data_IF_880727938981
#
_entry.id   IF_880727938981
#
_cell.length_a   1.000
_cell.length_b   1.000
_cell.length_c   1.000
_cell.angle_alpha   90.00
_cell.angle_beta   90.00
_cell.angle_gamma   90.00
#
_symmetry.space_group_name_H-M   'P 1'
#
loop_
_entity.id
_entity.type
_entity.pdbx_description
1 polymer ?
#
# COMPACT_ATOMS: atom_id res chain seq x y z
N UNK A 1 43.49 -18.96 17.52
CA UNK A 1 42.34 -18.16 17.67
C UNK A 1 42.14 -16.97 16.68
N UNK A 2 41.10 -17.04 15.62
CA UNK A 2 40.87 -15.68 15.24
C UNK A 2 39.41 -16.27 15.05
N UNK A 3 38.32 -15.89 15.54
CA UNK A 3 36.87 -15.70 15.75
C UNK A 3 36.24 -15.73 14.48
N UNK A 4 35.32 -16.58 14.41
CA UNK A 4 33.97 -16.30 13.51
C UNK A 4 33.67 -14.97 12.94
N UNK A 5 33.66 -14.02 12.01
CA UNK A 5 32.65 -13.59 11.58
C UNK A 5 32.23 -13.64 10.35
N UNK A 6 31.60 -14.88 9.76
CA UNK A 6 31.01 -14.71 8.60
C UNK A 6 29.64 -15.52 8.80
N UNK A 7 29.07 -14.72 9.77
CA UNK A 7 27.53 -14.88 10.05
C UNK A 7 26.68 -13.75 9.81
N UNK A 8 26.54 -13.45 8.69
CA UNK A 8 25.49 -12.20 8.43
C UNK A 8 24.91 -11.97 7.28
N UNK A 9 23.69 -12.92 7.46
CA UNK A 9 22.25 -12.26 6.16
C UNK A 9 22.07 -13.71 5.25
N UNK A 10 22.10 -14.66 5.97
CA UNK A 10 21.04 -15.21 5.21
C UNK A 10 19.20 -14.57 5.51
N UNK A 11 18.96 -13.77 4.32
CA UNK A 11 17.43 -13.23 4.47
C UNK A 11 16.88 -14.81 3.95
N UNK A 12 15.78 -15.17 5.34
CA UNK A 12 15.02 -15.89 4.97
C UNK A 12 14.39 -15.62 3.52
N UNK A 13 14.28 -16.51 2.52
CA UNK A 13 13.55 -16.33 1.63
C UNK A 13 11.87 -16.61 1.68
N UNK A 14 11.33 -15.63 2.25
CA UNK A 14 9.77 -16.27 2.21
C UNK A 14 9.22 -16.28 1.11
N UNK A 15 8.65 -17.73 1.32
CA UNK A 15 7.91 -18.31 -0.09
C UNK A 15 6.52 -17.64 -0.39
N UNK A 16 6.51 -16.95 -0.80
CA UNK A 16 5.31 -15.89 -1.06
C UNK A 16 4.26 -16.92 -1.59
N UNK A 17 4.20 -17.79 -2.50
CA UNK A 17 3.36 -19.10 -2.98
C UNK A 17 2.52 -20.05 -1.67
N UNK A 18 2.98 -19.75 -0.65
CA UNK A 18 2.47 -20.07 0.53
C UNK A 18 1.27 -19.32 1.18
N UNK A 19 0.20 -19.94 2.34
CA UNK A 19 -0.37 -19.21 2.47
C UNK A 19 0.14 -18.42 3.89
N UNK A 20 -0.19 -17.00 4.02
CA UNK A 20 0.71 -16.35 4.94
C UNK A 20 -0.13 -15.36 5.94
N UNK A 21 -0.03 -15.86 6.98
CA UNK A 21 -1.21 -14.69 7.74
C UNK A 21 -0.72 -13.55 7.68
N UNK A 22 -2.02 -12.58 7.39
CA UNK A 22 -2.33 -11.48 6.82
C UNK A 22 -1.77 -10.35 8.11
N UNK A 23 -0.74 -9.25 7.35
CA UNK A 23 -0.44 -8.22 8.43
C UNK A 23 -1.81 -7.46 8.79
N UNK A 24 -2.24 -7.23 8.16
CA UNK A 24 -3.58 -6.25 7.97
C UNK A 24 -4.84 -6.75 9.14
N UNK A 25 -4.71 -7.88 9.26
CA UNK A 25 -5.41 -8.92 10.55
C UNK A 25 -5.22 -10.30 10.27
N UNK A 26 -5.30 -10.89 11.65
CA UNK A 26 -4.71 -11.97 11.64
C UNK A 26 -5.52 -13.22 11.46
N UNK A 27 -7.33 -12.48 11.11
CA UNK A 27 -8.35 -14.01 11.31
C UNK A 27 -8.05 -14.60 9.51
N UNK A 28 -7.49 -13.75 8.69
CA UNK A 28 -7.40 -13.83 7.21
C UNK A 28 -6.18 -13.86 7.02
N UNK A 29 -5.47 -14.77 5.94
CA UNK A 29 -4.86 -15.49 4.96
C UNK A 29 -4.41 -15.13 3.78
N UNK A 30 -3.42 -14.39 3.56
CA UNK A 30 -3.31 -14.37 1.64
C UNK A 30 -2.02 -15.41 1.43
N UNK A 31 -2.33 -15.72 0.30
CA UNK A 31 -1.18 -16.27 -0.71
C UNK A 31 -0.99 -15.47 -2.29
N UNK A 32 0.12 -15.18 -2.81
CA UNK A 32 0.96 -14.99 -4.00
C UNK A 32 1.40 -15.55 -5.17
N UNK A 33 0.59 -15.76 -6.21
CA UNK A 33 1.15 -16.91 -7.11
C UNK A 33 0.78 -16.37 -8.63
N UNK A 34 2.05 -15.84 -8.81
CA UNK A 34 2.38 -15.40 -10.37
C UNK A 34 2.36 -16.19 -11.50
N UNK A 35 2.56 -18.30 -10.76
CA UNK A 35 2.97 -18.80 -11.85
C UNK A 35 1.62 -19.06 -12.63
N UNK A 36 0.22 -18.89 -12.24
CA UNK A 36 -0.95 -19.09 -12.63
C UNK A 36 -1.58 -17.92 -14.14
N UNK A 37 -1.58 -18.12 -14.83
CA UNK A 37 -1.94 -17.40 -16.17
C UNK A 37 -2.91 -16.35 -15.67
N UNK A 38 -3.30 -16.38 -14.80
CA UNK A 38 -4.38 -15.24 -13.74
C UNK A 38 -4.10 -14.26 -14.04
N UNK A 39 -5.26 -13.12 -13.88
CA UNK A 39 -5.25 -12.09 -14.14
C UNK A 39 -5.05 -11.40 -12.95
N UNK A 40 -5.18 -11.69 -11.86
CA UNK A 40 -4.48 -11.65 -10.66
C UNK A 40 -3.94 -12.66 -9.34
N UNK A 41 -2.34 -12.44 -9.48
CA UNK A 41 -1.82 -13.50 -8.68
C UNK A 41 -2.10 -12.63 -6.78
N UNK A 42 -3.49 -12.85 -6.87
CA UNK A 42 -3.80 -12.73 -5.35
C UNK A 42 -4.59 -13.51 -4.40
N UNK A 43 -4.75 -14.51 -3.64
CA UNK A 43 -5.81 -14.62 -2.72
C UNK A 43 -5.97 -14.31 -1.54
N UNK A 44 -7.12 -14.16 -1.03
CA UNK A 44 -7.23 -13.72 0.65
C UNK A 44 -8.60 -14.85 0.80
N UNK A 45 -8.50 -15.10 2.15
CA UNK A 45 -9.59 -16.03 2.85
C UNK A 45 -9.33 -15.95 4.63
N UNK A 46 -10.50 -16.15 4.86
CA UNK A 46 -10.02 -16.11 6.78
C UNK A 46 -9.74 -17.85 6.49
N UNK A 47 -8.60 -17.44 7.77
CA UNK A 47 -8.81 -19.00 8.75
C UNK A 47 -9.47 -19.92 8.60
N UNK A 48 -10.63 -19.45 9.94
CA UNK A 48 -11.32 -20.90 10.36
C UNK A 48 -11.93 -21.36 9.38
N UNK A 49 -12.54 -20.76 8.53
CA UNK A 49 -12.96 -21.42 7.70
C UNK A 49 -13.19 -21.43 6.45
N UNK A 50 -11.82 -20.78 5.45
CA UNK A 50 -11.44 -20.48 4.59
C UNK A 50 -12.17 -20.09 3.47
N UNK A 51 -13.64 -18.79 4.03
CA UNK A 51 -14.07 -18.03 3.48
C UNK A 51 -13.38 -17.59 2.65
N UNK A 52 -14.10 -17.23 1.56
CA UNK A 52 -12.85 -16.32 0.28
C UNK A 52 -13.83 -14.98 0.24
N UNK A 53 -13.59 -13.79 0.52
CA UNK A 53 -14.63 -12.55 0.61
C UNK A 53 -14.13 -11.78 -0.62
N UNK A 54 -15.22 -11.90 -0.93
CA UNK A 54 -15.78 -11.04 -2.36
C UNK A 54 -14.68 -9.59 -2.86
N UNK A 55 -14.44 -9.96 -3.52
CA UNK A 55 -13.69 -8.75 -3.99
C UNK A 55 -13.93 -8.09 -5.53
N UNK A 56 -14.67 -6.57 -5.04
CA UNK A 56 -15.27 -6.07 -5.94
C UNK A 56 -14.68 -4.31 -6.52
N UNK A 57 -14.52 -4.27 -7.85
CA UNK A 57 -14.15 -3.10 -8.17
C UNK A 57 -14.84 -1.92 -7.94
N UNK A 58 -14.27 -0.86 -7.53
CA UNK A 58 -14.35 0.20 -7.15
C UNK A 58 -13.57 1.44 -7.44
N UNK A 59 -14.64 2.39 -7.99
CA UNK A 59 -13.42 3.36 -9.12
C UNK A 59 -11.91 3.22 -9.33
N UNK A 60 -12.45 2.06 -10.39
CA UNK A 60 -10.89 1.28 -10.71
C UNK A 60 -10.25 0.79 -9.38
N UNK A 61 -10.29 0.90 -8.65
CA UNK A 61 -9.11 -0.28 -7.46
C UNK A 61 -10.51 -1.37 -7.09
N UNK A 62 -9.43 -2.02 -6.93
CA UNK A 62 -9.95 -3.93 -6.46
C UNK A 62 -10.12 -3.46 -4.85
N UNK A 63 -11.57 -4.04 -4.24
CA UNK A 63 -11.72 -3.98 -2.68
C UNK A 63 -12.15 -4.97 -2.20
N UNK A 64 -12.08 -5.39 -1.20
CA UNK A 64 -12.48 -6.34 -0.41
C UNK A 64 -13.50 -5.97 0.97
N UNK A 65 -13.81 -7.05 1.20
CA UNK A 65 -14.45 -6.57 2.89
C UNK A 65 -13.91 -7.18 3.76
N UNK A 66 -13.18 -6.35 4.71
CA UNK A 66 -12.47 -7.11 5.94
C UNK A 66 -12.77 -6.66 7.38
N UNK A 67 -13.49 -7.75 8.50
CA UNK A 67 -13.99 -7.40 9.28
C UNK A 67 -14.62 -5.38 9.09
N UNK A 68 -15.85 -5.58 8.77
CA UNK A 68 -16.58 -4.30 8.08
C UNK A 68 -15.83 -3.10 7.67
N UNK A 69 -15.14 -3.60 6.95
CA UNK A 69 -14.27 -2.23 6.28
C UNK A 69 -14.03 -2.75 5.15
N UNK A 70 -14.35 -1.72 4.18
CA UNK A 70 -13.88 -1.94 2.43
C UNK A 70 -11.83 -1.56 2.71
N UNK A 71 -11.56 -2.48 2.24
CA UNK A 71 -9.91 -2.65 2.54
C UNK A 71 -9.56 -2.51 0.45
N UNK A 72 -8.47 -1.50 0.34
CA UNK A 72 -7.49 -1.57 -1.00
C UNK A 72 -7.04 -3.09 -1.01
N UNK A 73 -7.30 -4.12 -2.17
CA UNK A 73 -6.26 -4.91 -2.40
C UNK A 73 -4.87 -4.75 -2.51
N UNK A 74 -4.64 -4.03 -3.30
CA UNK A 74 -3.11 -3.29 -3.66
C UNK A 74 -2.44 -2.60 -2.16
N UNK A 75 -3.36 -2.46 -1.50
CA UNK A 75 -2.48 -2.12 0.29
C UNK A 75 -2.02 -3.30 1.05
N UNK A 76 -3.13 -4.12 0.54
CA UNK A 76 -3.06 -5.69 1.07
C UNK A 76 -1.84 -6.23 0.82
N UNK A 77 -1.53 -6.22 -0.63
CA UNK A 77 -0.71 -6.79 -1.49
C UNK A 77 1.01 -6.52 -0.97
N UNK A 78 0.79 -4.78 -0.97
CA UNK A 78 2.10 -3.65 -0.65
C UNK A 78 2.44 -4.13 0.68
N UNK A 79 1.47 -3.93 1.86
CA UNK A 79 1.68 -4.15 3.37
C UNK A 79 2.35 -5.60 3.20
N UNK A 80 1.71 -6.57 3.07
CA UNK A 80 2.05 -8.20 3.03
C UNK A 80 3.67 -8.35 2.04
N UNK A 81 4.05 -7.64 0.93
CA UNK A 81 5.27 -8.10 0.25
C UNK A 81 6.44 -7.20 0.27
N UNK A 82 5.70 -6.09 0.60
CA UNK A 82 6.72 -4.84 0.44
C UNK A 82 7.27 -3.78 1.46
N UNK A 83 8.40 -4.08 1.83
CA UNK A 83 9.14 -3.25 2.77
C UNK A 83 9.04 -1.94 2.51
N UNK A 84 8.42 -1.15 3.25
CA UNK A 84 8.35 0.18 3.28
C UNK A 84 9.66 1.25 4.04
N UNK A 85 10.56 1.74 3.26
CA UNK A 85 12.03 1.98 3.51
C UNK A 85 12.03 3.00 4.14
N UNK A 86 10.73 3.66 4.46
CA UNK A 86 10.27 5.24 5.17
C UNK A 86 8.80 5.48 5.64
N UNK A 87 8.31 4.83 6.60
CA UNK A 87 6.84 4.62 7.02
C UNK A 87 6.71 6.38 7.26
N UNK A 88 7.27 6.96 8.14
CA UNK A 88 7.41 7.91 7.89
C UNK A 88 6.82 8.98 6.66
N UNK A 89 7.56 8.62 6.13
CA UNK A 89 7.65 9.79 4.97
C UNK A 89 6.93 8.80 3.68
N UNK A 90 6.79 7.59 3.36
CA UNK A 90 6.18 7.16 2.36
C UNK A 90 4.80 6.01 3.21
N UNK A 91 3.96 7.64 3.08
CA UNK A 91 2.13 6.73 3.56
C UNK A 91 1.24 6.41 2.36
N UNK A 92 1.73 6.01 1.34
CA UNK A 92 0.57 5.74 0.55
C UNK A 92 0.89 4.52 -0.51
N UNK A 93 0.47 3.79 -1.01
CA UNK A 93 0.63 2.67 -2.02
C UNK A 93 0.58 3.38 -3.52
N UNK A 94 1.34 3.20 -4.66
CA UNK A 94 1.20 3.49 -5.81
C UNK A 94 1.59 2.11 -7.01
N UNK A 95 0.43 2.40 -7.81
CA UNK A 95 0.91 1.53 -8.91
C UNK A 95 2.29 2.56 -10.09
N UNK A 96 3.18 1.97 -10.39
CA UNK A 96 4.14 1.92 -11.32
C UNK A 96 3.83 2.39 -12.76
N UNK A 97 2.91 1.12 -13.02
CA UNK A 97 2.06 2.01 -14.47
C UNK A 97 0.99 2.21 -14.83
N UNK A 98 0.75 3.08 -13.36
CA UNK A 98 -0.61 3.72 -13.76
C UNK A 98 -1.82 3.29 -14.14
N UNK A 99 -1.76 1.50 -14.18
CA UNK A 99 -2.96 1.13 -14.05
C UNK A 99 -3.47 -0.23 -12.91
N UNK A 100 -4.47 0.68 -12.55
CA UNK A 100 -4.62 0.44 -10.69
C UNK A 100 -5.12 -0.97 -10.71
N UNK A 101 -5.62 -1.17 -11.54
CA UNK A 101 -6.13 -2.91 -11.41
C UNK A 101 -4.67 -3.80 -11.56
N UNK A 102 -3.53 -3.70 -11.65
CA UNK A 102 -2.99 -4.08 -12.00
C UNK A 102 -1.93 -4.18 -10.87
N UNK A 103 -2.34 -5.36 -9.27
CA UNK A 103 -1.52 -5.55 -8.15
C UNK A 103 -0.64 -6.37 -8.18
N UNK A 104 -0.17 -6.70 -9.08
CA UNK A 104 1.28 -7.49 -9.12
C UNK A 104 2.41 -6.97 -8.04
N UNK A 105 3.54 -7.14 -7.40
CA UNK A 105 3.69 -6.57 -6.38
C UNK A 105 5.44 -6.15 -7.11
N UNK A 106 5.79 -6.47 -8.18
CA UNK A 106 6.43 -5.36 -9.04
C UNK A 106 5.91 -4.50 -9.64
N UNK A 107 4.59 -4.24 -9.61
CA UNK A 107 3.86 -3.29 -10.31
C UNK A 107 3.55 -2.07 -8.84
N UNK A 108 3.63 -2.19 -7.67
CA UNK A 108 3.51 -1.59 -6.52
C UNK A 108 4.77 -0.93 -6.01
N UNK A 109 4.44 0.35 -4.95
CA UNK A 109 5.79 0.99 -4.44
C UNK A 109 5.19 1.77 -3.19
N UNK A 110 5.54 1.54 -2.65
CA UNK A 110 5.55 3.05 -1.14
C UNK A 110 5.63 4.35 -1.68
N UNK A 111 5.13 5.20 -1.62
CA UNK A 111 5.18 6.71 -1.79
C UNK A 111 5.06 8.02 -0.85
N UNK A 112 5.35 8.78 -0.84
CA UNK A 112 4.90 10.18 -0.12
C UNK A 112 3.25 10.51 -0.70
N UNK A 113 2.37 10.94 -0.13
CA UNK A 113 0.76 11.78 -0.40
C UNK A 113 1.67 12.81 -1.17
N UNK A 114 1.17 12.72 -2.12
CA UNK A 114 1.34 14.02 -3.05
C UNK A 114 -0.24 14.62 -3.23
N UNK A 115 0.16 15.98 -3.25
CA UNK A 115 -0.75 17.19 -3.05
C UNK A 115 -0.56 18.11 -2.59
N UNK A 116 -0.86 19.72 -2.77
CA UNK A 116 -1.05 21.01 -2.54
C UNK A 116 -1.88 20.57 -1.46
N UNK A 117 -1.42 20.98 0.37
CA UNK A 117 -2.30 21.00 1.22
C UNK A 117 -2.95 22.99 0.76
N UNK A 118 -4.13 22.49 0.94
CA UNK A 118 -5.66 23.92 0.95
C UNK A 118 -6.13 24.10 2.28
N UNK A 119 -6.49 24.84 2.57
CA UNK A 119 -8.08 25.48 3.07
C UNK A 119 -8.76 25.84 2.18
N UNK A 120 -10.03 25.23 2.71
CA UNK A 120 -10.96 25.26 2.01
C UNK A 120 -12.29 26.96 3.07
N UNK A 121 -12.60 27.81 2.17
CA UNK A 121 -13.19 29.11 3.10
C UNK A 121 -14.16 29.41 1.97
N UNK A 122 -15.00 30.68 2.46
CA UNK A 122 -15.78 30.93 1.96
C UNK A 122 -15.55 32.28 1.77
N UNK A 123 -15.79 33.31 0.56
CA UNK A 123 -15.59 34.77 0.28
C UNK A 123 -17.05 35.28 0.65
N UNK A 124 -16.63 36.75 0.33
CA UNK A 124 -17.79 37.44 1.00
C UNK A 124 -18.89 37.28 0.13
N UNK A 125 -19.28 36.62 -1.36
CA UNK A 125 -20.06 36.71 -1.70
C UNK A 125 -20.97 35.19 -1.64
N UNK A 126 -20.38 34.38 -0.69
CA UNK A 126 -20.58 32.85 -0.46
C UNK A 126 -20.42 32.28 -1.15
N UNK A 127 -19.11 32.48 -1.47
CA UNK A 127 -18.26 31.10 -2.80
C UNK A 127 -17.28 30.57 -2.21
N UNK A 128 -17.61 29.51 -2.06
CA UNK A 128 -16.87 28.24 -1.70
C UNK A 128 -15.69 28.64 -2.44
N UNK A 129 -13.86 29.05 -1.86
CA UNK A 129 -12.48 29.03 -2.65
C UNK A 129 -11.69 27.53 -1.82
N UNK A 130 -10.48 27.70 -2.59
CA UNK A 130 -9.36 26.88 -2.03
C UNK A 130 -8.11 27.49 -2.05
N UNK A 131 -7.92 27.88 -0.78
CA UNK A 131 -6.23 28.59 -0.78
C UNK A 131 -5.34 27.52 -0.76
N UNK A 132 -4.37 27.53 -1.46
CA UNK A 132 -3.68 26.49 -1.39
C UNK A 132 -2.18 27.15 -0.55
N UNK A 133 -1.58 26.21 0.48
CA UNK A 133 -0.68 26.56 1.35
C UNK A 133 0.60 26.16 0.29
N UNK A 134 1.19 27.30 -0.17
CA UNK A 134 2.49 26.79 -0.66
C UNK A 134 3.70 26.74 0.59
N UNK A 135 4.76 25.70 0.62
CA UNK A 135 5.26 25.84 1.21
C UNK A 135 6.69 26.87 0.89
N UNK A 136 6.44 28.19 1.51
CA UNK A 136 7.28 29.14 1.67
C UNK A 136 8.99 28.38 1.57
N UNK A 137 9.44 28.69 0.67
CA UNK A 137 10.93 28.67 0.61
C UNK A 137 11.92 29.93 1.34
N UNK A 138 12.25 29.41 2.46
CA UNK A 138 13.22 30.21 3.32
C UNK A 138 13.30 31.60 2.32
N UNK A 139 13.08 32.97 2.79
CA UNK A 139 13.27 34.25 2.58
C UNK A 139 14.54 34.25 3.10
N UNK A 140 15.58 34.61 1.80
CA UNK A 140 16.97 34.89 2.11
C UNK A 140 16.78 36.34 2.82
N UNK A 141 17.62 36.52 3.78
CA UNK A 141 17.83 37.95 4.35
C UNK A 141 18.12 38.97 3.21
N UNK A 142 17.70 39.93 3.07
CA UNK A 142 18.20 40.98 2.05
C UNK A 142 19.00 42.04 2.69
N UNK A 143 20.14 41.32 2.35
CA UNK A 143 21.13 42.71 2.48
C UNK A 143 21.00 43.92 2.68
#
# INVERSE_FOLDING_TARGET
MTENLEQSEQTELIDINEWQVLKYDNDFEIRYDDEDDDEQPWRIRRIRDKFEPSIILDNNYYRSHIKEKHVFIHRLVALQYITNPNPLKYNEVDHKNRNSKDNHINNLRCKKKGGALFVSVTDVDNKRRRIYLNKFKKIRDLD
#
